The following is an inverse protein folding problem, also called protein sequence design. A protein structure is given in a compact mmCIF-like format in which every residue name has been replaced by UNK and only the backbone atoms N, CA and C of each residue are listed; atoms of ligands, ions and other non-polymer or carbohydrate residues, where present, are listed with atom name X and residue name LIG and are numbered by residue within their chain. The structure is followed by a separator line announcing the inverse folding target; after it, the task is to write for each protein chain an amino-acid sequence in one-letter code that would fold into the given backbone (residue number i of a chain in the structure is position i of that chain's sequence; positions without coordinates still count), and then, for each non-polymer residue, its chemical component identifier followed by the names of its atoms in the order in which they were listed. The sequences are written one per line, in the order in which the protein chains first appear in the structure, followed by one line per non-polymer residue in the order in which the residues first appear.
data_IF_160774594328
#
_entry.id   IF_160774594328
#
_cell.length_a   1.000
_cell.length_b   1.000
_cell.length_c   1.000
_cell.angle_alpha   90.00
_cell.angle_beta   90.00
_cell.angle_gamma   90.00
#
_symmetry.space_group_name_H-M   'P 1'
#
loop_
_entity.id
_entity.type
_entity.pdbx_description
1 polymer ?
#
# COMPACT_ATOMS: atom_id res chain seq x y z
N UNK A 1 -8.34 27.27 -16.53
CA UNK A 1 -7.93 26.00 -15.92
C UNK A 1 -7.33 25.95 -14.93
N UNK A 2 -7.52 24.93 -14.04
CA UNK A 2 -6.76 24.40 -12.73
C UNK A 2 -5.76 23.40 -13.58
N UNK A 3 -4.73 24.13 -13.58
CA UNK A 3 -3.17 23.79 -13.75
C UNK A 3 -2.99 23.50 -12.46
N UNK A 4 -3.18 22.19 -11.81
CA UNK A 4 -2.40 20.89 -11.06
C UNK A 4 -0.82 21.50 -11.52
N UNK A 5 -0.11 22.61 -10.91
CA UNK A 5 1.16 22.78 -11.47
C UNK A 5 1.81 21.77 -9.84
N UNK A 6 1.72 20.75 -9.99
CA UNK A 6 1.75 19.68 -8.99
C UNK A 6 3.47 18.90 -9.53
N UNK A 7 4.62 20.02 -9.62
CA UNK A 7 5.66 20.01 -10.18
C UNK A 7 6.76 20.28 -8.92
N UNK A 8 7.50 19.61 -8.28
CA UNK A 8 8.28 19.36 -7.39
C UNK A 8 9.52 20.85 -7.45
N UNK A 9 8.89 21.81 -7.01
CA UNK A 9 9.71 23.16 -6.53
C UNK A 9 9.99 23.18 -5.58
N UNK A 10 11.83 22.67 -5.73
CA UNK A 10 12.24 23.35 -4.32
C UNK A 10 12.40 25.00 -4.00
N UNK A 11 11.73 25.26 -3.19
CA UNK A 11 12.08 26.49 -2.87
C UNK A 11 13.39 27.31 -2.00
N UNK A 12 13.87 28.03 -2.73
CA UNK A 12 15.40 28.41 -1.92
C UNK A 12 15.09 29.33 -1.12
N UNK A 13 14.84 29.23 0.18
CA UNK A 13 14.97 29.91 1.34
C UNK A 13 15.24 31.32 1.64
N UNK A 14 14.48 32.03 0.42
CA UNK A 14 15.46 33.43 0.45
C UNK A 14 14.21 34.46 -0.50
N UNK A 15 12.46 34.53 0.04
CA UNK A 15 11.94 35.18 0.02
C UNK A 15 10.60 35.27 0.41
N UNK A 16 10.36 35.64 1.89
CA UNK A 16 9.01 35.87 2.57
C UNK A 16 8.52 37.30 2.75
N UNK A 17 7.87 37.33 1.89
CA UNK A 17 6.58 38.22 2.96
C UNK A 17 5.84 37.79 4.01
N UNK A 18 5.45 38.38 4.99
CA UNK A 18 5.03 38.30 5.98
C UNK A 18 3.54 38.15 5.99
N UNK A 19 2.60 37.50 6.14
CA UNK A 19 1.09 37.12 5.89
C UNK A 19 0.76 36.92 7.49
N UNK A 20 0.10 38.19 7.51
CA UNK A 20 -1.55 38.07 8.58
C UNK A 20 -2.41 37.05 8.50
N UNK A 21 -2.52 35.87 9.12
CA UNK A 21 -3.45 34.89 9.15
C UNK A 21 -4.16 34.87 10.38
N UNK A 22 -5.24 34.69 10.54
CA UNK A 22 -6.13 34.08 11.33
C UNK A 22 -6.04 32.88 12.27
N UNK A 23 -5.82 33.01 13.78
CA UNK A 23 -5.73 32.21 14.61
C UNK A 23 -6.90 30.70 14.47
N UNK A 24 -6.88 29.44 14.67
CA UNK A 24 -7.97 28.83 14.44
C UNK A 24 -7.80 27.47 16.14
N UNK A 25 -8.37 28.34 17.08
CA UNK A 25 -8.26 27.57 18.15
C UNK A 25 -8.02 25.88 18.14
N UNK A 26 -7.21 25.08 18.26
CA UNK A 26 -7.69 23.49 18.15
C UNK A 26 -7.88 23.55 20.57
N UNK A 27 -8.90 23.48 20.85
CA UNK A 27 -8.59 22.94 22.04
C UNK A 27 -8.97 21.71 22.02
N UNK A 28 -8.22 20.75 22.90
CA UNK A 28 -8.41 19.13 22.93
C UNK A 28 -9.20 18.76 24.54
N UNK A 29 -10.63 18.49 24.22
CA UNK A 29 -11.13 17.89 25.27
C UNK A 29 -11.04 16.35 25.13
N UNK A 30 -10.54 15.89 26.42
CA UNK A 30 -10.55 14.38 27.06
C UNK A 30 -12.05 14.12 26.29
N UNK A 31 -12.26 12.67 25.90
CA UNK A 31 -13.53 11.85 26.34
C UNK A 31 -13.26 10.68 27.10
N UNK A 32 -14.26 10.70 28.84
CA UNK A 32 -14.03 10.01 29.48
C UNK A 32 -15.75 9.33 29.62
N UNK A 33 -15.70 7.80 29.52
CA UNK A 33 -16.37 6.97 30.01
C UNK A 33 -18.02 7.27 29.67
N UNK A 34 -18.48 5.90 28.86
CA UNK A 34 -19.58 5.55 29.21
C UNK A 34 -19.74 3.67 28.44
N UNK A 35 -19.16 2.64 29.44
CA UNK A 35 -19.17 1.81 28.87
C UNK A 35 -19.90 0.87 30.16
N UNK A 36 -21.10 0.91 30.39
CA UNK A 36 -21.65 -0.40 31.48
C UNK A 36 -22.81 -0.99 31.11
N UNK A 37 -22.93 -2.73 31.22
CA UNK A 37 -23.80 -3.04 31.04
C UNK A 37 -23.98 -4.04 30.24
N UNK A 38 -23.82 -5.34 29.78
CA UNK A 38 -24.46 -6.26 29.17
C UNK A 38 -23.75 -7.68 29.76
N UNK A 39 -23.79 -8.64 31.02
CA UNK A 39 -23.30 -9.74 30.96
C UNK A 39 -24.52 -10.69 30.99
N UNK A 40 -23.86 -11.99 30.15
CA UNK A 40 -24.79 -13.37 30.15
C UNK A 40 -25.89 -13.12 29.43
N UNK A 41 -26.41 -14.26 28.66
CA UNK A 41 -26.72 -15.59 28.73
C UNK A 41 -26.56 -16.56 27.18
N UNK A 42 -25.70 -18.11 27.45
CA UNK A 42 -25.25 -18.88 26.39
C UNK A 42 -26.37 -19.27 26.42
N UNK A 43 -27.24 -19.54 24.94
CA UNK A 43 -27.93 -20.55 24.80
C UNK A 43 -27.23 -21.23 22.99
N UNK A 44 -26.21 -22.13 23.02
CA UNK A 44 -26.14 -22.54 21.50
C UNK A 44 -26.86 -23.83 20.92
N UNK A 45 -27.90 -23.90 19.99
CA UNK A 45 -28.12 -24.59 18.83
C UNK A 45 -28.81 -24.01 17.94
N UNK A 46 -28.11 -24.04 16.72
CA UNK A 46 -29.04 -23.58 15.38
C UNK A 46 -28.38 -22.46 14.46
N UNK A 47 -27.42 -21.76 14.70
CA UNK A 47 -27.64 -20.11 14.04
C UNK A 47 -25.80 -19.96 13.66
N UNK A 48 -25.59 -20.16 12.70
CA UNK A 48 -24.43 -19.98 11.66
C UNK A 48 -24.74 -18.63 10.79
N UNK A 49 -25.39 -19.02 10.26
CA UNK A 49 -26.26 -17.94 9.26
C UNK A 49 -26.75 -16.56 9.54
N UNK A 50 -27.48 -16.60 10.41
CA UNK A 50 -27.79 -15.60 11.07
C UNK A 50 -26.57 -14.63 11.96
N UNK A 51 -25.54 -15.76 12.85
CA UNK A 51 -25.09 -15.10 12.98
C UNK A 51 -23.89 -14.35 12.66
N UNK A 52 -23.03 -14.42 11.02
CA UNK A 52 -22.47 -13.95 10.46
C UNK A 52 -23.50 -12.66 9.67
N UNK A 53 -24.34 -12.87 9.46
CA UNK A 53 -25.62 -11.56 8.70
C UNK A 53 -25.60 -10.39 10.08
N UNK A 54 -25.64 -10.46 11.76
CA UNK A 54 -25.61 -9.82 12.39
C UNK A 54 -24.39 -9.20 12.91
N UNK A 55 -23.18 -10.15 12.55
CA UNK A 55 -21.76 -9.40 12.68
C UNK A 55 -21.59 -8.45 11.64
N UNK A 56 -21.91 -8.71 10.60
CA UNK A 56 -21.46 -7.95 9.42
C UNK A 56 -22.24 -6.85 9.68
N UNK A 57 -23.95 -6.32 10.25
CA UNK A 57 -24.71 -5.62 10.33
C UNK A 57 -23.81 -4.84 11.77
N UNK A 58 -23.14 -5.43 12.73
CA UNK A 58 -22.91 -4.82 13.60
C UNK A 58 -21.85 -3.77 13.19
N UNK A 59 -20.60 -4.56 12.28
CA UNK A 59 -19.21 -3.87 11.75
C UNK A 59 -19.60 -2.77 10.86
N UNK A 60 -20.56 -2.93 9.94
CA UNK A 60 -21.10 -1.47 9.01
C UNK A 60 -21.68 -0.15 9.89
N UNK A 61 -22.53 -0.33 11.42
CA UNK A 61 -22.77 0.12 12.09
C UNK A 61 -22.04 1.12 13.04
N UNK A 62 -20.84 -0.04 13.64
CA UNK A 62 -19.72 0.71 14.01
C UNK A 62 -18.98 1.55 13.38
N UNK A 63 -18.41 1.11 12.28
CA UNK A 63 -17.57 2.07 11.60
C UNK A 63 -17.86 3.34 10.84
N UNK A 64 -19.01 3.45 10.80
CA UNK A 64 -20.03 4.45 10.38
C UNK A 64 -19.97 5.27 11.78
N UNK A 65 -20.40 4.52 13.14
CA UNK A 65 -20.32 5.88 14.28
C UNK A 65 -19.08 6.30 14.53
N UNK A 66 -18.29 5.53 14.27
CA UNK A 66 -16.11 6.16 14.54
C UNK A 66 -15.98 7.01 13.35
N UNK A 67 -16.28 7.19 12.20
CA UNK A 67 -16.20 8.42 11.80
C UNK A 67 -16.90 9.09 11.62
N UNK A 68 -18.12 8.76 11.93
CA UNK A 68 -19.40 9.76 11.88
C UNK A 68 -18.99 11.24 12.69
N UNK A 69 -18.37 11.64 13.64
CA UNK A 69 -17.80 12.49 14.55
C UNK A 69 -17.11 13.42 13.35
N UNK A 70 -15.75 12.66 12.62
CA UNK A 70 -14.98 13.02 12.13
C UNK A 70 -15.60 13.68 10.61
N UNK A 71 -16.61 12.93 10.13
CA UNK A 71 -17.24 13.58 8.86
C UNK A 71 -18.51 14.93 9.51
N UNK A 72 -18.66 14.60 10.45
CA UNK A 72 -19.43 16.26 10.97
C UNK A 72 -18.76 17.44 11.01
N UNK A 73 -17.12 17.03 11.79
CA UNK A 73 -16.38 18.02 11.82
C UNK A 73 -15.90 18.55 9.94
N UNK A 74 -16.04 17.76 9.62
CA UNK A 74 -15.65 18.17 7.73
C UNK A 74 -16.83 19.18 7.15
N UNK A 75 -17.94 18.38 7.82
CA UNK A 75 -19.04 18.97 7.57
C UNK A 75 -19.23 20.64 7.98
N UNK A 76 -18.75 20.71 9.32
CA UNK A 76 -18.59 22.13 10.02
C UNK A 76 -18.02 23.06 9.33
N UNK A 77 -16.72 22.89 8.67
CA UNK A 77 -15.53 23.33 7.73
C UNK A 77 -16.00 23.90 6.33
N UNK A 78 -17.52 23.45 6.06
CA UNK A 78 -17.90 23.33 4.53
C UNK A 78 -18.38 24.87 4.40
N UNK A 79 -19.01 25.55 5.31
CA UNK A 79 -19.09 26.63 5.31
C UNK A 79 -17.97 27.92 4.89
N UNK A 80 -17.06 27.91 5.89
CA UNK A 80 -16.24 28.30 5.93
C UNK A 80 -14.95 28.22 4.66
N UNK A 81 -15.09 27.05 4.10
CA UNK A 81 -14.51 26.42 3.15
C UNK A 81 -15.09 27.08 1.32
N UNK A 82 -16.17 27.04 1.72
CA UNK A 82 -17.17 27.61 0.61
C UNK A 82 -17.14 29.01 0.21
N UNK A 83 -16.36 29.39 0.94
CA UNK A 83 -16.34 31.07 0.56
C UNK A 83 -15.17 31.58 0.02
N UNK A 84 -14.27 30.21 0.33
CA UNK A 84 -12.92 30.89 -0.67
C UNK A 84 -12.84 31.07 -2.38
N UNK A 85 -11.72 31.45 -2.68
CA UNK A 85 -11.66 31.85 -3.99
C UNK A 85 -10.73 30.52 -4.18
N UNK A 86 -10.51 30.21 -6.05
CA UNK A 86 -9.29 29.53 -6.65
C UNK A 86 -7.95 29.59 -5.85
N UNK A 87 -7.51 30.82 -5.70
CA UNK A 87 -6.26 31.18 -5.42
C UNK A 87 -6.08 30.51 -3.92
N UNK A 88 -7.30 30.99 -3.00
CA UNK A 88 -7.39 31.28 -1.90
C UNK A 88 -7.13 29.26 -1.41
N UNK A 89 -7.57 28.71 -2.32
CA UNK A 89 -7.40 27.10 -2.13
C UNK A 89 -6.00 26.52 -2.20
N UNK A 90 -5.44 27.11 -3.50
CA UNK A 90 -4.06 26.93 -3.69
C UNK A 90 -3.11 27.21 -2.46
N UNK A 91 -3.32 28.42 -1.67
CA UNK A 91 -2.68 29.35 -0.68
C UNK A 91 -2.80 27.69 0.31
N UNK A 92 -4.07 27.17 0.47
CA UNK A 92 -4.37 26.28 1.35
C UNK A 92 -3.84 25.15 1.46
N UNK A 93 -3.18 24.64 -0.07
CA UNK A 93 -2.60 23.40 0.49
C UNK A 93 -1.50 23.72 0.08
N UNK A 94 -0.91 24.42 -0.32
CA UNK A 94 0.68 25.04 0.02
C UNK A 94 0.75 25.19 1.86
N UNK A 95 -0.05 25.96 2.27
CA UNK A 95 0.13 26.11 3.72
C UNK A 95 0.24 24.40 4.76
N UNK A 96 -1.17 23.72 4.02
CA UNK A 96 -1.09 22.29 4.32
C UNK A 96 0.61 21.38 4.04
N UNK A 97 0.60 21.89 2.87
CA UNK A 97 2.26 21.00 2.71
C UNK A 97 3.79 21.25 3.29
N UNK A 98 3.35 22.84 3.84
CA UNK A 98 4.04 23.19 4.50
C UNK A 98 4.17 22.42 6.30
N UNK A 99 3.30 22.08 6.45
CA UNK A 99 3.18 22.34 7.71
C UNK A 99 3.39 20.24 7.98
N UNK A 100 2.87 19.60 6.74
CA UNK A 100 3.14 18.23 6.67
C UNK A 100 4.69 18.33 6.41
N UNK A 101 5.71 19.39 6.10
CA UNK A 101 7.00 18.92 5.72
C UNK A 101 7.35 19.36 7.02
N UNK A 102 7.00 20.24 7.98
CA UNK A 102 7.40 20.73 9.06
C UNK A 102 7.74 19.37 10.57
N UNK A 103 7.27 18.35 9.61
CA UNK A 103 7.06 16.63 10.65
C UNK A 103 5.64 16.81 11.27
N UNK A 104 4.65 17.67 10.75
CA UNK A 104 3.10 17.17 11.73
C UNK A 104 2.66 16.28 11.43
N UNK A 105 1.97 15.33 12.03
CA UNK A 105 1.07 14.07 11.78
C UNK A 105 0.52 14.15 10.87
N UNK A 106 0.29 13.62 9.73
CA UNK A 106 -0.90 13.32 9.04
C UNK A 106 -2.26 13.22 10.21
N UNK A 107 -2.24 12.33 10.94
CA UNK A 107 -3.56 12.18 11.77
C UNK A 107 -4.25 13.19 12.35
N UNK A 108 -3.31 13.81 13.21
CA UNK A 108 -3.38 14.87 14.17
C UNK A 108 -4.12 16.07 13.22
N UNK A 109 -3.81 16.58 12.01
CA UNK A 109 -3.97 17.76 11.63
C UNK A 109 -4.90 17.44 9.80
N UNK A 110 -4.79 16.69 9.70
CA UNK A 110 -5.16 16.46 7.62
C UNK A 110 -6.41 16.19 7.44
N UNK A 111 -7.12 15.06 8.07
CA UNK A 111 -8.38 14.39 7.67
C UNK A 111 -9.16 15.64 6.85
N UNK A 112 -9.38 16.64 8.37
CA UNK A 112 -10.59 17.11 8.17
C UNK A 112 -10.28 18.70 7.22
N UNK A 113 -9.45 19.41 7.49
CA UNK A 113 -9.11 20.48 6.68
C UNK A 113 -8.58 20.02 4.75
N UNK A 114 -8.35 18.82 4.43
CA UNK A 114 -7.60 18.40 3.57
C UNK A 114 -8.51 17.59 2.81
N UNK A 115 -9.87 16.83 3.72
CA UNK A 115 -10.87 16.07 2.90
C UNK A 115 -12.06 17.53 2.19
N UNK A 116 -12.21 18.53 3.56
CA UNK A 116 -12.89 19.63 3.37
C UNK A 116 -11.97 20.92 2.19
N UNK A 117 -11.44 20.93 1.85
CA UNK A 117 -10.39 21.36 0.61
C UNK A 117 -11.05 20.56 -0.55
N UNK A 118 -10.73 19.31 -0.39
CA UNK A 118 -10.64 18.22 -1.45
C UNK A 118 -12.30 18.23 -2.03
N UNK A 119 -12.98 18.00 -1.03
CA UNK A 119 -14.66 18.35 -1.57
C UNK A 119 -14.90 19.51 -2.18
N UNK A 120 -14.51 20.46 -1.78
CA UNK A 120 -14.87 22.22 -2.77
C UNK A 120 -14.26 22.25 -4.08
N UNK A 121 -12.96 21.30 -4.09
CA UNK A 121 -12.17 21.94 -5.17
C UNK A 121 -13.03 20.38 -6.10
N UNK A 122 -13.39 19.30 -5.59
CA UNK A 122 -14.19 18.29 -6.49
C UNK A 122 -15.39 18.97 -7.05
N UNK A 123 -16.28 19.81 -6.12
CA UNK A 123 -17.45 20.27 -6.36
C UNK A 123 -17.22 21.27 -7.72
N UNK A 124 -15.80 22.28 -7.99
CA UNK A 124 -15.70 23.38 -8.51
C UNK A 124 -15.53 22.47 -10.17
N UNK A 125 -14.38 21.45 -9.72
CA UNK A 125 -13.97 21.40 -11.01
C UNK A 125 -14.72 19.80 -11.69
N UNK A 126 -15.39 19.27 -10.99
CA UNK A 126 -15.72 17.83 -11.56
C UNK A 126 -17.29 17.74 -11.58
N UNK A 127 -18.40 19.35 -10.58
CA UNK A 127 -19.55 19.16 -10.44
C UNK A 127 -19.45 18.43 -9.06
N UNK A 128 -19.40 17.48 -8.48
CA UNK A 128 -19.58 16.05 -7.98
C UNK A 128 -18.75 16.72 -6.48
N UNK A 129 -20.01 16.83 -5.54
CA UNK A 129 -19.20 16.96 -4.43
C UNK A 129 -19.80 15.65 -3.20
N UNK A 130 -18.38 15.03 -2.88
CA UNK A 130 -18.35 14.00 -2.46
C UNK A 130 -18.69 13.51 -0.95
N UNK A 131 -19.75 12.11 -1.03
CA UNK A 131 -20.72 12.09 -0.33
C UNK A 131 -19.89 11.80 1.28
N UNK A 132 -20.81 11.97 2.29
CA UNK A 132 -20.46 11.83 3.59
C UNK A 132 -19.42 10.09 3.77
N UNK A 133 -20.78 9.67 2.89
CA UNK A 133 -19.62 7.73 2.93
C UNK A 133 -18.58 8.22 1.87
N UNK A 134 -17.94 8.55 0.86
CA UNK A 134 -17.04 8.59 0.79
C UNK A 134 -15.77 9.28 0.94
N UNK A 135 -16.11 10.26 2.12
CA UNK A 135 -14.87 10.82 3.36
C UNK A 135 -14.93 9.75 4.16
N UNK A 136 -16.05 8.89 4.77
CA UNK A 136 -15.53 7.47 5.37
C UNK A 136 -14.51 6.52 4.51
N UNK A 137 -14.86 6.65 3.45
CA UNK A 137 -14.31 5.40 2.72
C UNK A 137 -12.70 5.92 2.54
N UNK A 138 -12.46 7.69 2.20
CA UNK A 138 -11.05 7.94 1.90
C UNK A 138 -10.57 8.12 3.73
N UNK A 139 -11.24 8.06 4.76
CA UNK A 139 -10.71 7.66 5.91
C UNK A 139 -10.05 6.44 6.12
N UNK A 140 -10.88 5.25 5.94
CA UNK A 140 -10.62 4.05 5.66
C UNK A 140 -9.13 3.83 5.01
N UNK A 141 -9.28 4.28 4.08
CA UNK A 141 -7.99 4.14 3.06
C UNK A 141 -7.05 4.92 3.73
N UNK A 142 -6.69 6.13 4.24
CA UNK A 142 -5.93 6.59 4.88
C UNK A 142 -5.66 6.31 5.88
N UNK A 143 -5.77 5.17 6.57
CA UNK A 143 -5.70 4.18 7.89
C UNK A 143 -4.44 3.34 7.71
N UNK A 144 -4.69 2.79 6.06
CA UNK A 144 -4.22 0.94 5.77
C UNK A 144 -5.15 0.19 5.03
N UNK A 145 -6.56 0.09 5.80
CA UNK A 145 -7.31 -0.54 5.48
C UNK A 145 -7.73 -0.36 4.18
N UNK A 146 -8.95 -1.54 3.69
CA UNK A 146 -9.55 -1.60 2.75
C UNK A 146 -10.87 -1.14 2.97
N UNK A 147 -11.08 -0.69 2.22
CA UNK A 147 -12.33 0.04 1.77
C UNK A 147 -12.93 -0.82 0.90
N UNK A 148 -14.59 -1.77 1.23
CA UNK A 148 -15.37 -2.10 0.87
C UNK A 148 -16.75 -1.18 0.32
N UNK A 149 -16.77 -0.86 -0.68
CA UNK A 149 -17.86 0.27 -1.62
C UNK A 149 -18.72 -0.40 -2.46
N UNK A 150 -19.92 -0.65 -2.82
CA UNK A 150 -20.50 -1.10 -3.30
C UNK A 150 -20.08 -0.58 -5.07
N UNK A 151 -20.44 -1.14 -5.89
CA UNK A 151 -19.92 -0.73 -7.53
C UNK A 151 -21.29 0.52 -7.68
N UNK A 152 -20.36 1.73 -8.08
CA UNK A 152 -21.42 2.95 -8.29
C UNK A 152 -21.40 3.88 -7.21
N UNK A 153 -20.98 3.43 -5.98
CA UNK A 153 -20.90 4.46 -4.82
C UNK A 153 -19.61 5.35 -5.39
N UNK A 154 -18.87 5.29 -6.30
CA UNK A 154 -17.60 6.39 -6.98
C UNK A 154 -16.44 6.40 -6.42
N UNK A 155 -15.92 5.47 -6.04
CA UNK A 155 -14.71 4.15 -6.15
C UNK A 155 -13.47 5.46 -6.29
N UNK A 156 -13.37 5.81 -7.78
CA UNK A 156 -12.46 6.43 -8.60
C UNK A 156 -12.47 7.63 -7.64
N UNK A 157 -13.52 8.67 -6.94
CA UNK A 157 -13.35 9.82 -7.11
C UNK A 157 -13.28 10.24 -5.50
N UNK A 158 -12.93 8.51 -4.34
CA UNK A 158 -13.03 8.55 -3.04
C UNK A 158 -11.25 8.28 -3.42
N UNK A 159 -10.61 7.77 -4.20
CA UNK A 159 -9.23 7.51 -4.25
C UNK A 159 -8.45 8.79 -4.17
N UNK A 160 -8.84 9.96 -4.62
CA UNK A 160 -8.24 11.46 -4.56
C UNK A 160 -8.03 12.17 -3.31
N UNK A 161 -8.91 11.52 -2.46
CA UNK A 161 -9.32 12.40 -0.86
C UNK A 161 -7.82 11.78 -0.37
N UNK A 162 -7.63 10.43 0.17
CA UNK A 162 -6.48 9.97 0.67
C UNK A 162 -5.14 10.28 -0.25
N UNK A 163 -5.69 10.70 -1.59
CA UNK A 163 -4.05 10.63 -2.68
C UNK A 163 -3.69 11.94 -2.27
N UNK A 164 -4.31 12.94 -2.43
CA UNK A 164 -4.41 14.40 -1.74
C UNK A 164 -3.43 14.64 -0.54
N UNK A 165 -4.41 14.24 0.48
CA UNK A 165 -3.38 14.00 2.00
C UNK A 165 -2.43 13.66 2.21
N UNK A 166 -1.74 12.48 1.45
CA UNK A 166 -0.55 11.79 1.55
C UNK A 166 0.56 12.36 0.40
N UNK A 167 -0.16 13.39 -0.55
CA UNK A 167 0.74 13.68 -1.67
C UNK A 167 1.12 15.14 -0.59
N UNK A 168 0.86 15.62 0.00
CA UNK A 168 1.35 16.88 1.13
C UNK A 168 2.40 16.25 1.63
N UNK A 169 3.18 15.19 1.97
CA UNK A 169 4.12 14.89 2.42
C UNK A 169 5.34 15.18 1.19
N UNK A 170 4.98 15.21 -0.01
CA UNK A 170 5.77 15.38 -1.22
C UNK A 170 6.83 14.60 -1.87
N UNK A 171 6.36 12.84 -0.89
CA UNK A 171 6.79 11.94 -0.98
C UNK A 171 6.22 10.50 -2.23
N UNK A 172 5.15 11.60 -3.01
CA UNK A 172 4.68 10.83 -3.87
C UNK A 172 3.44 10.01 -3.22
N UNK A 173 2.72 9.53 -4.20
CA UNK A 173 1.59 8.53 -4.21
C UNK A 173 1.23 8.09 -5.25
N UNK A 174 1.00 6.60 -5.12
CA UNK A 174 0.61 5.77 -6.76
C UNK A 174 -0.86 5.23 -6.36
N UNK A 175 -1.92 5.53 -7.45
CA UNK A 175 -3.15 5.05 -7.73
C UNK A 175 -2.91 4.09 -8.49
N UNK A 176 -3.13 3.02 -8.02
CA UNK A 176 -3.05 1.26 -8.76
C UNK A 176 -4.55 1.23 -9.45
N UNK A 177 -4.78 0.88 -11.05
CA UNK A 177 -5.61 0.27 -11.50
C UNK A 177 -5.42 -0.79 -11.78
N UNK A 178 -6.54 -1.91 -12.17
CA UNK A 178 -6.29 -3.22 -13.21
C UNK A 178 -5.54 -3.01 -14.52
N UNK A 179 -5.73 -2.05 -15.54
CA UNK A 179 -5.30 -1.79 -16.40
C UNK A 179 -5.27 -0.66 -16.65
N UNK A 180 -4.41 -0.12 -18.21
CA UNK A 180 -3.94 1.39 -18.79
C UNK A 180 -4.78 2.28 -18.66
N UNK A 181 -5.67 1.59 -19.06
CA UNK A 181 -6.98 1.95 -19.74
C UNK A 181 -7.72 3.12 -18.54
N UNK A 182 -8.54 1.92 -17.17
CA UNK A 182 -8.85 2.89 -15.78
C UNK A 182 -7.91 4.06 -15.53
N UNK A 183 -6.23 3.38 -15.70
CA UNK A 183 -5.05 4.29 -15.14
C UNK A 183 -5.60 5.90 -16.01
N UNK A 184 -5.44 5.48 -17.52
CA UNK A 184 -5.51 6.68 -18.04
C UNK A 184 -7.08 7.86 -17.60
N UNK A 185 -8.00 7.10 -17.84
CA UNK A 185 -9.53 7.91 -17.92
C UNK A 185 -9.34 8.39 -16.28
N UNK A 186 -9.26 7.72 -15.57
CA UNK A 186 -9.68 7.71 -13.66
C UNK A 186 -8.39 9.37 -13.85
N UNK A 187 -7.16 9.26 -14.03
CA UNK A 187 -6.30 10.29 -14.55
C UNK A 187 -6.65 11.62 -15.27
N UNK A 188 -7.30 11.50 -16.14
CA UNK A 188 -7.81 12.56 -17.26
C UNK A 188 -8.74 12.98 -16.54
N UNK A 189 -10.16 11.99 -16.09
CA UNK A 189 -11.15 12.78 -14.81
C UNK A 189 -10.68 13.41 -13.60
N UNK A 190 -9.55 13.17 -13.07
CA UNK A 190 -8.82 13.81 -12.22
C UNK A 190 -8.19 15.40 -12.54
N UNK A 191 -7.67 15.26 -13.47
CA UNK A 191 -6.94 16.35 -13.91
C UNK A 191 -5.30 16.00 -14.90
N UNK A 192 -5.10 17.06 -15.19
CA UNK A 192 -3.85 16.53 -16.18
C UNK A 192 -2.73 15.92 -15.63
N UNK A 193 -3.09 14.83 -15.51
CA UNK A 193 -1.56 13.57 -14.53
C UNK A 193 -0.73 13.14 -15.95
N UNK A 194 0.30 12.86 -16.19
CA UNK A 194 1.12 12.20 -16.67
C UNK A 194 0.60 10.61 -17.48
N UNK A 195 0.72 10.08 -18.66
CA UNK A 195 0.66 9.25 -18.99
C UNK A 195 1.84 7.88 -19.20
N UNK A 196 1.25 6.89 -19.11
CA UNK A 196 2.27 5.53 -18.85
C UNK A 196 2.26 4.56 -20.50
N UNK A 197 2.13 5.34 -21.61
CA UNK A 197 2.47 4.38 -22.71
C UNK A 197 3.55 3.37 -22.64
N UNK A 198 2.85 2.21 -23.09
CA UNK A 198 3.72 1.28 -23.21
C UNK A 198 5.17 0.97 -23.53
N UNK A 199 5.38 1.94 -24.53
CA UNK A 199 6.97 2.79 -25.18
C UNK A 199 7.33 4.36 -24.85
N UNK A 200 7.39 3.94 -23.74
CA UNK A 200 7.63 5.35 -22.95
C UNK A 200 9.42 5.11 -22.19
N UNK A 201 9.83 6.16 -22.93
CA UNK A 201 11.22 5.88 -22.32
C UNK A 201 11.55 6.29 -20.95
N UNK A 202 12.25 5.57 -20.52
CA UNK A 202 13.11 5.90 -18.81
C UNK A 202 13.01 7.08 -18.06
N UNK A 203 13.05 8.10 -19.36
CA UNK A 203 13.32 9.24 -18.81
C UNK A 203 11.82 10.17 -18.56
N UNK A 204 10.94 9.83 -19.66
CA UNK A 204 9.91 10.46 -19.05
C UNK A 204 9.36 9.66 -18.51
N UNK A 205 9.02 8.08 -18.17
CA UNK A 205 8.46 7.38 -16.93
C UNK A 205 9.20 8.17 -15.56
N UNK A 206 10.86 8.53 -15.32
CA UNK A 206 11.21 8.92 -14.66
C UNK A 206 10.83 10.43 -14.13
N UNK A 207 10.00 11.32 -15.20
CA UNK A 207 9.26 12.19 -14.61
C UNK A 207 8.36 12.17 -14.34
N UNK A 208 7.53 11.12 -14.76
CA UNK A 208 6.07 10.51 -13.98
C UNK A 208 5.59 10.31 -12.86
N UNK A 209 6.77 9.50 -12.02
CA UNK A 209 7.12 9.11 -10.86
C UNK A 209 7.68 10.07 -10.37
N UNK A 210 8.12 11.74 -10.88
CA UNK A 210 8.39 12.84 -9.61
C UNK A 210 7.14 13.73 -9.69
N UNK A 211 5.89 13.17 -10.16
CA UNK A 211 4.86 14.00 -9.79
C UNK A 211 4.66 13.93 -8.79
N UNK A 212 3.87 14.18 -7.89
CA UNK A 212 3.16 14.52 -6.34
C UNK A 212 2.26 12.99 -6.37
N UNK A 213 1.51 13.12 -7.56
CA UNK A 213 0.45 11.64 -7.38
C UNK A 213 0.54 11.20 -8.88
N UNK A 214 0.88 10.03 -9.30
CA UNK A 214 0.83 9.34 -10.58
C UNK A 214 0.14 7.84 -10.71
N UNK A 215 -0.49 7.79 -11.77
CA UNK A 215 -1.74 6.61 -11.65
C UNK A 215 -1.25 5.69 -12.73
N UNK A 216 -1.35 4.89 -12.32
CA UNK A 216 -0.29 3.39 -12.76
C UNK A 216 -1.04 2.07 -12.97
N UNK A 217 -1.16 1.27 -14.06
CA UNK A 217 -1.68 -0.12 -13.53
C UNK A 217 -0.64 -0.77 -12.91
N UNK A 218 -1.07 -1.93 -12.11
CA UNK A 218 -0.46 -3.25 -11.43
C UNK A 218 0.73 -3.52 -12.20
N UNK A 219 0.61 -3.81 -13.32
CA UNK A 219 1.53 -4.52 -14.52
C UNK A 219 2.59 -3.39 -14.76
N UNK A 220 2.12 -2.46 -14.87
CA UNK A 220 3.78 -1.41 -15.49
C UNK A 220 4.13 -1.02 -14.21
N UNK A 221 3.40 -0.61 -12.83
CA UNK A 221 4.05 -0.48 -11.52
C UNK A 221 5.14 -1.85 -11.25
N UNK A 222 4.70 -2.56 -11.60
CA UNK A 222 5.30 -4.08 -10.72
C UNK A 222 6.65 -3.94 -12.16
N UNK A 223 6.53 -4.08 -13.13
CA UNK A 223 7.58 -4.38 -14.47
C UNK A 223 8.53 -3.07 -14.20
N UNK A 224 8.11 -1.60 -13.96
CA UNK A 224 9.18 -1.00 -13.37
C UNK A 224 10.04 -1.11 -12.57
N UNK A 225 9.21 -1.69 -11.57
CA UNK A 225 10.27 -2.54 -9.97
C UNK A 225 11.28 -3.47 -10.79
N UNK A 226 10.74 -4.22 -11.58
CA UNK A 226 11.42 -5.31 -11.58
C UNK A 226 12.52 -4.81 -12.66
N UNK A 227 12.24 -3.76 -13.80
CA UNK A 227 13.25 -3.08 -14.36
C UNK A 227 14.26 -2.65 -13.46
N UNK A 228 14.15 -2.02 -12.38
CA UNK A 228 15.00 -1.13 -11.84
C UNK A 228 16.16 -1.96 -11.38
N UNK A 229 17.19 -1.55 -12.09
CA UNK A 229 18.78 -2.11 -11.57
C UNK A 229 19.27 -1.50 -10.57
N UNK A 230 19.58 -1.84 -9.41
CA UNK A 230 20.22 -1.00 -8.31
C UNK A 230 21.33 -0.36 -9.02
N UNK A 231 22.44 -0.87 -9.66
CA UNK A 231 23.30 -0.46 -9.78
C UNK A 231 23.27 0.54 -10.93
N UNK A 232 21.86 1.12 -11.16
CA UNK A 232 22.31 1.98 -12.39
C UNK A 232 21.90 3.57 -10.86
N UNK A 233 22.47 4.34 -11.50
CA UNK A 233 22.63 5.83 -10.68
C UNK A 233 20.91 6.34 -11.11
N UNK A 234 20.41 6.04 -11.79
CA UNK A 234 19.43 6.58 -12.48
C UNK A 234 18.08 5.64 -12.39
N UNK A 235 17.40 5.57 -11.24
CA UNK A 235 16.06 4.88 -10.86
C UNK A 235 14.62 5.17 -11.27
N UNK A 236 13.79 4.59 -12.31
CA UNK A 236 12.83 5.37 -12.52
C UNK A 236 11.82 5.71 -11.37
N UNK A 237 11.52 4.36 -10.60
CA UNK A 237 10.78 4.65 -9.66
C UNK A 237 11.99 5.31 -8.16
N UNK A 238 11.24 6.07 -7.38
CA UNK A 238 11.96 7.04 -6.07
C UNK A 238 11.67 6.18 -5.08
N UNK A 239 10.78 6.22 -4.14
CA UNK A 239 10.22 5.36 -3.21
C UNK A 239 8.79 5.05 -2.96
N UNK A 240 8.64 3.64 -2.58
CA UNK A 240 7.45 3.28 -2.26
C UNK A 240 7.14 3.61 -1.26
N UNK A 241 6.03 5.23 -0.85
CA UNK A 241 5.56 5.36 -0.03
C UNK A 241 3.99 5.69 0.39
N UNK A 242 3.24 5.08 -0.55
CA UNK A 242 1.94 5.46 -0.13
C UNK A 242 1.19 4.68 -1.77
N UNK A 243 0.70 3.71 -1.68
CA UNK A 243 -0.47 2.89 -2.62
C UNK A 243 -1.74 2.72 -2.52
N UNK A 244 -2.62 3.52 -2.95
CA UNK A 244 -3.88 2.97 -3.00
C UNK A 244 -4.45 1.92 -4.62
N UNK A 245 -4.94 0.86 -4.28
CA UNK A 245 -5.34 -0.39 -4.64
C UNK A 245 -6.67 0.26 -5.27
N UNK A 246 -7.40 0.34 -6.18
CA UNK A 246 -8.43 0.30 -6.94
C UNK A 246 -8.71 -1.12 -7.34
N UNK A 247 -9.75 -2.05 -7.37
CA UNK A 247 -10.63 -3.53 -7.30
C UNK A 247 -9.31 -4.04 -6.40
N UNK A 248 -8.86 -3.89 -5.08
CA UNK A 248 -8.04 -4.42 -4.42
C UNK A 248 -7.77 -6.22 -4.56
N UNK A 249 -9.47 -6.92 -4.95
CA UNK A 249 -9.54 -8.41 -4.92
C UNK A 249 -9.09 -8.92 -6.10
N UNK A 250 -9.05 -7.96 -7.73
CA UNK A 250 -8.92 -8.35 -8.85
C UNK A 250 -7.56 -8.26 -8.83
N UNK A 251 -6.90 -7.47 -8.03
CA UNK A 251 -5.46 -7.43 -8.07
C UNK A 251 -4.57 -8.12 -7.34
N UNK A 252 -5.12 -8.35 -6.21
CA UNK A 252 -4.35 -9.16 -4.75
C UNK A 252 -4.51 -9.90 -4.82
N UNK A 253 -5.81 -10.86 -5.39
CA UNK A 253 -6.08 -12.08 -4.86
C UNK A 253 -6.30 -12.83 -6.35
N UNK A 254 -7.23 -12.33 -7.31
CA UNK A 254 -7.06 -12.74 -9.01
C UNK A 254 -5.81 -12.73 -9.32
N UNK A 255 -5.16 -11.84 -9.81
CA UNK A 255 -3.78 -11.21 -10.40
C UNK A 255 -2.63 -12.03 -9.96
N UNK A 256 -2.73 -12.30 -8.24
CA UNK A 256 -1.17 -12.50 -7.79
C UNK A 256 -0.92 -14.01 -7.72
N UNK A 257 -2.15 -14.35 -8.49
CA UNK A 257 -1.68 -16.41 -8.16
C UNK A 257 -0.64 -16.51 -9.79
N UNK A 258 -0.74 -15.28 -10.36
CA UNK A 258 0.67 -15.35 -11.55
C UNK A 258 1.85 -14.37 -11.55
N UNK A 259 3.00 -14.98 -11.07
CA UNK A 259 4.06 -13.71 -11.05
C UNK A 259 4.19 -13.22 -11.84
N UNK A 260 4.59 -12.05 -11.88
CA UNK A 260 4.78 -10.84 -12.13
C UNK A 260 6.16 -11.51 -13.10
N UNK A 261 6.83 -11.72 -14.26
CA UNK A 261 8.12 -12.28 -14.89
C UNK A 261 8.63 -11.11 -16.13
N UNK A 262 9.88 -10.17 -15.84
CA UNK A 262 10.38 -10.02 -16.98
C UNK A 262 11.29 -11.34 -17.48
N UNK A 263 11.30 -11.69 -18.90
CA UNK A 263 11.73 -12.25 -19.61
C UNK A 263 12.92 -11.66 -20.55
N UNK A 264 13.86 -11.90 -20.13
CA UNK A 264 15.16 -11.06 -21.43
C UNK A 264 16.12 -11.75 -20.87
N UNK A 265 17.35 -12.29 -21.66
CA UNK A 265 18.21 -12.76 -21.37
C UNK A 265 19.39 -12.01 -20.13
N UNK A 266 19.12 -12.78 -18.88
CA UNK A 266 19.57 -12.24 -17.83
C UNK A 266 19.84 -13.54 -16.55
N UNK A 267 21.34 -13.44 -16.13
CA UNK A 267 21.59 -14.20 -15.41
C UNK A 267 20.75 -14.23 -13.94
N UNK A 268 20.51 -15.40 -13.39
CA UNK A 268 19.23 -15.90 -12.45
C UNK A 268 19.63 -14.97 -11.34
N UNK A 269 19.02 -14.23 -10.29
CA UNK A 269 19.54 -14.01 -8.88
C UNK A 269 19.72 -14.83 -7.79
N UNK A 270 18.33 -16.03 -8.40
CA UNK A 270 18.58 -17.69 -7.92
C UNK A 270 20.19 -17.96 -7.48
N UNK A 271 20.65 -18.14 -8.89
CA UNK A 271 22.03 -18.98 -9.17
C UNK A 271 22.67 -17.61 -7.85
N UNK A 272 22.72 -16.25 -7.80
CA UNK A 272 23.64 -15.63 -7.06
C UNK A 272 23.23 -15.98 -5.69
N UNK A 273 22.30 -16.47 -5.12
CA UNK A 273 22.06 -16.97 -3.21
C UNK A 273 22.77 -18.70 -3.79
N UNK A 274 22.57 -19.31 -4.89
CA UNK A 274 23.14 -20.84 -4.13
C UNK A 274 24.60 -20.71 -4.64
N UNK A 275 25.02 -19.41 -5.23
CA UNK A 275 26.61 -19.43 -5.48
C UNK A 275 27.19 -19.12 -4.30
N UNK A 276 26.13 -17.76 -3.83
CA UNK A 276 26.89 -17.50 -2.11
C UNK A 276 26.26 -18.48 -1.24
N UNK A 277 26.11 -19.30 -1.14
CA UNK A 277 25.74 -20.85 0.00
C UNK A 277 26.54 -21.59 -0.58
N UNK A 278 27.12 -21.50 -1.37
CA UNK A 278 28.31 -22.54 -1.92
C UNK A 278 29.64 -22.49 -1.68
N UNK A 279 29.85 -20.86 -1.44
CA UNK A 279 30.92 -20.16 -1.44
C UNK A 279 30.88 -19.98 0.57
N UNK A 280 29.69 -19.68 1.48
CA UNK A 280 29.66 -20.29 2.46
C UNK A 280 30.06 -21.52 2.83
N UNK A 281 29.43 -22.53 2.37
CA UNK A 281 30.13 -24.03 2.11
C UNK A 281 31.05 -24.23 2.56
N UNK A 282 32.33 -23.76 1.33
CA UNK A 282 33.09 -24.03 1.57
C UNK A 282 34.26 -23.27 2.47
N UNK A 283 33.84 -22.29 3.33
CA UNK A 283 34.35 -21.72 4.60
C UNK A 283 34.82 -22.81 5.92
N UNK A 284 35.40 -23.00 5.79
CA UNK A 284 36.17 -23.60 7.49
C UNK A 284 36.85 -22.84 8.61
N UNK A 285 35.72 -22.69 9.81
CA UNK A 285 36.36 -22.11 10.91
C UNK A 285 35.89 -20.48 10.59
N UNK A 286 36.95 -19.75 11.26
CA UNK A 286 36.93 -18.35 11.90
C UNK A 286 37.05 -17.52 10.71
N UNK A 287 35.58 -16.71 9.95
CA UNK A 287 36.09 -15.64 8.90
C UNK A 287 37.18 -14.77 8.94
N UNK A 288 39.24 -15.38 9.00
CA UNK A 288 39.83 -14.53 8.85
C UNK A 288 40.02 -13.28 7.92
N UNK A 289 40.90 -12.77 8.04
CA UNK A 289 40.81 -11.46 7.27
C UNK A 289 41.80 -11.79 5.68
N UNK A 290 41.40 -13.01 4.97
CA UNK A 290 41.64 -13.88 4.07
C UNK A 290 40.19 -14.56 3.36
N UNK A 291 39.21 -14.11 3.87
CA UNK A 291 37.91 -15.08 3.46
C UNK A 291 37.49 -13.89 2.01
N UNK A 292 37.73 -12.74 2.51
CA UNK A 292 37.13 -11.68 1.17
C UNK A 292 37.67 -12.04 0.02
N UNK A 293 39.24 -12.05 0.02
CA UNK A 293 39.86 -12.72 -1.33
C UNK A 293 39.95 -13.77 -2.00
N UNK A 294 39.44 -14.61 -0.89
CA UNK A 294 38.94 -16.07 -1.46
C UNK A 294 37.70 -15.87 -1.99
N UNK A 295 36.36 -15.36 -1.53
CA UNK A 295 35.71 -14.93 -2.27
C UNK A 295 35.57 -14.14 -3.54
N UNK A 296 36.44 -13.20 -3.78
CA UNK A 296 36.55 -12.74 -5.03
C UNK A 296 37.52 -13.72 -5.89
N UNK A 297 38.07 -14.32 -5.84
CA UNK A 297 39.16 -14.97 -6.27
C UNK A 297 37.54 -16.64 -7.18
N UNK A 298 36.97 -16.50 -5.99
CA UNK A 298 35.68 -17.69 -6.48
C UNK A 298 34.71 -17.17 -7.74
N UNK A 299 34.53 -15.87 -7.07
CA UNK A 299 33.46 -15.36 -7.72
C UNK A 299 33.73 -14.53 -8.92
N UNK A 300 34.97 -14.22 -8.98
CA UNK A 300 35.62 -13.82 -10.25
C UNK A 300 35.75 -12.44 -10.68
N UNK A 301 35.42 -11.66 -9.20
CA UNK A 301 35.42 -10.06 -9.24
C UNK A 301 36.08 -9.57 -8.58
N UNK A 302 36.14 -8.49 -8.74
CA UNK A 302 37.76 -7.51 -8.41
C UNK A 302 37.41 -6.84 -7.33
N UNK A 303 35.96 -6.84 -6.66
CA UNK A 303 35.57 -6.09 -5.35
C UNK A 303 34.11 -7.09 -4.96
N UNK A 304 34.45 -7.39 -3.51
CA UNK A 304 32.95 -7.85 -3.10
C UNK A 304 32.52 -7.01 -2.90
N UNK A 305 32.48 -5.54 -2.34
CA UNK A 305 32.21 -4.41 -2.05
C UNK A 305 31.60 -3.59 -3.14
N UNK A 306 32.06 -3.53 -4.45
CA UNK A 306 31.65 -2.77 -5.08
C UNK A 306 29.78 -2.59 -5.14
N UNK A 307 29.24 -1.37 -5.59
CA UNK A 307 27.64 -1.26 -5.20
C UNK A 307 27.46 -1.67 -5.99
N UNK A 308 27.84 -2.25 -6.91
CA UNK A 308 26.47 -2.53 -8.66
C UNK A 308 26.76 -3.79 -8.86
N UNK A 309 27.56 -4.76 -8.05
CA UNK A 309 27.15 -6.33 -7.92
C UNK A 309 27.09 -6.70 -7.13
N UNK A 310 26.87 -6.50 -5.43
CA UNK A 310 26.56 -6.41 -4.56
C UNK A 310 26.67 -7.69 -3.74
N UNK A 311 27.97 -7.98 -3.93
CA UNK A 311 27.67 -9.72 -3.51
C UNK A 311 28.69 -9.85 -2.40
N UNK A 312 28.84 -8.60 -1.43
CA UNK A 312 29.14 -8.87 -0.18
C UNK A 312 27.69 -9.31 0.44
N UNK A 313 26.94 -8.35 0.25
CA UNK A 313 25.19 -8.71 1.41
C UNK A 313 25.26 -10.40 1.11
N UNK A 314 25.12 -11.05 -0.13
CA UNK A 314 24.71 -12.71 -0.49
C UNK A 314 25.62 -13.15 0.03
N UNK A 315 27.10 -13.25 0.70
CA UNK A 315 28.08 -14.00 1.27
C UNK A 315 27.96 -13.82 2.21
N UNK A 316 27.52 -12.40 2.97
CA UNK A 316 27.10 -12.32 4.17
C UNK A 316 25.84 -12.83 5.00
N UNK A 317 25.06 -12.76 4.03
CA UNK A 317 23.83 -13.92 4.48
C UNK A 317 23.95 -15.06 4.56
N UNK A 318 25.11 -15.81 3.82
CA UNK A 318 25.17 -16.82 3.34
C UNK A 318 25.88 -17.31 4.02
N UNK A 319 26.41 -16.65 4.90
CA UNK A 319 27.72 -16.97 5.91
C UNK A 319 26.50 -17.03 7.08
N UNK A 320 26.02 -16.33 7.49
CA UNK A 320 25.10 -15.94 8.39
C UNK A 320 24.51 -16.89 8.91
N UNK A 321 23.54 -17.19 7.84
CA UNK A 321 22.73 -17.99 7.25
C UNK A 321 22.81 -20.03 7.42
N UNK A 322 24.62 -19.85 7.16
CA UNK A 322 25.62 -21.16 7.41
C UNK A 322 25.35 -21.71 9.00
N UNK A 323 26.25 -20.44 9.78
CA UNK A 323 26.66 -20.55 10.75
C UNK A 323 25.61 -20.06 12.01
N UNK A 324 24.76 -19.17 11.88
CA UNK A 324 23.61 -18.83 13.23
C UNK A 324 22.55 -19.50 12.98
N UNK A 325 21.91 -20.11 11.68
CA UNK A 325 20.38 -20.59 11.72
C UNK A 325 20.69 -22.35 11.66
N UNK A 326 20.35 -22.64 12.57
CA UNK A 326 20.68 -24.87 12.57
C UNK A 326 19.23 -24.82 12.13
N UNK A 327 19.14 -25.75 11.48
CA UNK A 327 17.74 -26.75 11.46
C UNK A 327 17.79 -27.60 12.65
N UNK A 328 16.24 -27.14 12.29
CA UNK A 328 16.02 -28.02 13.74
C UNK A 328 15.65 -26.96 15.19
N UNK A 329 16.35 -26.19 14.54
CA UNK A 329 16.53 -24.75 16.26
C UNK A 329 15.84 -23.96 15.76
N UNK A 330 16.38 -23.19 14.10
CA UNK A 330 16.38 -21.97 14.59
C UNK A 330 15.31 -22.16 12.91
N UNK A 331 15.41 -22.69 12.13
CA UNK A 331 14.05 -22.95 11.09
C UNK A 331 13.94 -24.41 11.27
N UNK A 332 12.93 -25.07 10.62
CA UNK A 332 12.51 -26.47 10.22
C UNK A 332 11.77 -26.40 8.68
N UNK A 333 12.48 -27.60 8.17
CA UNK A 333 12.09 -27.94 6.53
C UNK A 333 10.81 -28.64 6.29
N UNK A 334 10.01 -28.28 5.92
CA UNK A 334 8.51 -29.15 5.76
C UNK A 334 8.04 -28.83 4.32
N UNK A 335 8.13 -29.96 3.44
CA UNK A 335 7.63 -29.58 2.27
C UNK A 335 9.21 -29.31 1.27
N UNK A 336 8.66 -28.22 0.69
CA UNK A 336 9.43 -27.69 -0.33
C UNK A 336 9.87 -26.07 0.22
N UNK A 337 9.59 -25.70 1.73
CA UNK A 337 9.39 -24.46 2.54
C UNK A 337 10.25 -24.56 3.72
N UNK A 338 10.71 -23.32 4.09
CA UNK A 338 11.63 -23.15 5.06
C UNK A 338 10.72 -22.70 6.15
N UNK A 339 10.05 -22.97 7.38
CA UNK A 339 9.59 -22.56 8.37
C UNK A 339 10.24 -21.85 9.56
N UNK A 340 9.78 -20.80 10.23
CA UNK A 340 10.95 -20.21 11.48
C UNK A 340 10.26 -20.78 12.55
N UNK A 341 10.90 -20.94 13.52
CA UNK A 341 10.95 -21.11 14.90
C UNK A 341 11.07 -20.24 16.00
N UNK A 342 10.19 -20.19 16.39
CA UNK A 342 9.70 -18.95 17.79
C UNK A 342 10.82 -19.71 18.88
N UNK A 343 11.92 -18.71 19.11
CA UNK A 343 12.68 -19.04 19.95
C UNK A 343 12.61 -18.81 21.92
N UNK A 344 11.19 -18.21 21.84
CA UNK A 344 10.42 -18.06 22.66
C UNK A 344 9.71 -19.27 23.62
N UNK A 345 8.81 -19.89 22.28
CA UNK A 345 7.34 -20.92 22.37
C UNK A 345 8.13 -21.85 21.69
N UNK A 346 9.06 -22.26 21.00
CA UNK A 346 9.33 -23.27 20.27
C UNK A 346 8.41 -23.62 18.93
N UNK A 347 7.28 -22.95 18.96
CA UNK A 347 5.95 -23.22 17.96
C UNK A 347 6.91 -22.68 16.65
N UNK A 348 6.39 -23.42 15.53
CA UNK A 348 6.28 -23.49 14.28
C UNK A 348 5.72 -22.13 13.55
N UNK A 349 6.01 -21.10 13.37
CA UNK A 349 5.37 -19.67 12.62
C UNK A 349 5.41 -20.23 11.72
N UNK A 350 4.04 -20.35 10.72
CA UNK A 350 4.01 -20.82 8.75
C UNK A 350 3.78 -18.99 8.58
N UNK A 351 4.33 -19.04 7.28
CA UNK A 351 4.08 -17.91 6.46
C UNK A 351 4.81 -16.52 7.05
N UNK A 352 5.63 -16.62 7.93
CA UNK A 352 6.87 -15.32 8.76
C UNK A 352 8.48 -15.60 8.18
N UNK A 353 8.69 -14.40 7.63
CA UNK A 353 10.03 -14.43 6.83
C UNK A 353 11.04 -13.89 7.38
N UNK A 354 12.20 -14.20 7.60
CA UNK A 354 13.49 -13.13 8.16
C UNK A 354 14.04 -12.33 7.02
N UNK A 355 14.11 -11.03 7.52
CA UNK A 355 13.84 -9.78 6.82
C UNK A 355 15.50 -10.22 6.08
N UNK A 356 15.59 -9.23 4.77
CA UNK A 356 17.24 -8.46 4.15
C UNK A 356 17.60 -9.25 3.58
N UNK A 357 16.97 -10.46 2.70
CA UNK A 357 17.24 -11.61 2.27
C UNK A 357 18.02 -12.85 2.68
N UNK A 358 17.78 -12.79 3.88
CA UNK A 358 18.54 -13.57 4.71
C UNK A 358 17.43 -15.07 5.09
N UNK A 359 16.10 -14.71 4.67
CA UNK A 359 15.49 -16.02 4.37
C UNK A 359 15.48 -17.01 2.83
N UNK A 360 16.19 -15.89 1.72
CA UNK A 360 16.58 -16.54 1.01
C UNK A 360 17.72 -17.17 0.72
N UNK A 361 18.88 -16.22 1.45
CA UNK A 361 20.32 -17.48 1.81
C UNK A 361 19.80 -18.83 2.74
N UNK A 362 18.84 -18.75 3.93
CA UNK A 362 18.33 -19.98 4.49
C UNK A 362 17.66 -21.21 3.41
N UNK A 363 16.81 -20.54 2.41
CA UNK A 363 16.68 -21.24 1.92
C UNK A 363 17.59 -22.00 0.64
N UNK A 364 18.34 -21.45 0.29
CA UNK A 364 19.84 -21.72 -0.56
C UNK A 364 20.12 -22.53 0.06
N UNK A 365 20.78 -22.41 1.36
CA UNK A 365 21.50 -23.10 2.59
C UNK A 365 20.93 -24.89 2.29
N UNK A 366 19.78 -24.71 2.57
CA UNK A 366 18.80 -25.90 2.94
C UNK A 366 18.70 -26.51 1.08
N UNK A 367 18.97 -26.46 -0.05
CA UNK A 367 18.96 -26.46 -1.18
C UNK A 367 17.14 -26.23 -1.96
N UNK A 368 16.28 -25.62 -1.16
CA UNK A 368 14.97 -25.32 -1.66
C UNK A 368 14.57 -23.93 -2.44
N UNK A 369 13.85 -24.12 -3.35
CA UNK A 369 13.58 -22.83 -4.11
C UNK A 369 13.23 -21.29 -3.25
N UNK A 370 13.91 -20.86 -3.83
CA UNK A 370 13.89 -19.39 -3.21
C UNK A 370 12.92 -18.32 -3.86
N UNK A 371 11.89 -18.43 -2.47
CA UNK A 371 10.87 -17.52 -2.65
C UNK A 371 11.21 -15.97 -3.00
N UNK A 372 10.67 -15.02 -3.72
CA UNK A 372 10.19 -13.52 -3.72
C UNK A 372 9.52 -12.78 -2.13
N UNK A 373 10.41 -12.08 -2.08
CA UNK A 373 9.82 -10.51 -1.30
C UNK A 373 8.71 -9.44 -1.67
N UNK A 374 7.55 -9.45 -0.83
CA UNK A 374 6.49 -8.15 -1.32
C UNK A 374 7.02 -7.29 0.28
N UNK A 375 6.14 -6.15 -1.03
CA UNK A 375 6.36 -4.38 -0.62
C UNK A 375 5.75 -4.32 0.66
N UNK A 376 6.14 -2.60 1.05
CA UNK A 376 5.58 -2.02 2.33
C UNK A 376 4.11 -1.45 1.79
N UNK A 377 3.33 -1.12 3.36
CA UNK A 377 2.67 -0.81 3.22
C UNK A 377 1.11 -0.57 1.87
N UNK A 378 0.67 -1.60 2.25
CA UNK A 378 -0.67 -1.84 0.87
C UNK A 378 -2.18 -1.44 1.30
N UNK A 379 -2.55 -0.64 0.69
CA UNK A 379 -4.26 -0.49 0.97
C UNK A 379 -4.64 0.05 -0.23
N UNK A 380 -6.36 -0.26 -0.49
CA UNK A 380 -7.25 -0.52 -1.21
C UNK A 380 -8.89 -0.60 -1.18
N UNK A 381 -9.39 -0.76 -1.66
CA UNK A 381 -11.11 -0.37 -2.16
C UNK A 381 -11.25 -1.49 -3.05
N UNK A 382 -12.61 -2.02 -3.06
CA UNK A 382 -13.09 -2.88 -3.81
C UNK A 382 -14.42 -2.86 -3.50
N UNK A 383 -15.61 -3.66 -4.37
CA UNK A 383 -16.94 -4.15 -3.94
C UNK A 383 -17.12 -5.32 -3.41
N UNK A 384 -16.02 -6.14 -3.12
CA UNK A 384 -16.37 -7.97 -2.92
C UNK A 384 -15.36 -8.34 -1.67
N UNK A 385 -14.69 -7.32 -1.32
CA UNK A 385 -13.74 -7.99 -0.07
C UNK A 385 -14.31 -8.38 1.04
N UNK A 386 -15.45 -8.32 1.66
CA UNK A 386 -15.16 -9.04 2.77
C UNK A 386 -15.32 -10.39 2.87
N UNK A 387 -15.78 -11.37 1.54
CA UNK A 387 -15.75 -12.81 1.50
C UNK A 387 -14.73 -12.81 1.55
N UNK A 388 -13.11 -12.49 1.03
CA UNK A 388 -12.24 -12.61 1.23
C UNK A 388 -11.18 -11.95 2.43
N UNK A 389 -12.09 -11.56 3.29
CA UNK A 389 -11.29 -10.50 4.78
C UNK A 389 -10.15 -11.74 4.89
N UNK A 390 -10.50 -12.70 5.69
CA UNK A 390 -9.47 -13.89 5.94
C UNK A 390 -8.18 -13.86 5.32
N UNK A 391 -8.04 -13.69 3.59
CA UNK A 391 -7.09 -13.70 2.95
C UNK A 391 -5.68 -12.78 3.50
N UNK A 392 -6.53 -11.19 2.71
CA UNK A 392 -6.62 -10.10 2.95
C UNK A 392 -5.38 -10.33 4.51
N UNK A 393 -6.09 -10.22 5.35
CA UNK A 393 -5.59 -10.09 7.23
C UNK A 393 -4.22 -10.86 7.21
N UNK A 394 -4.18 -12.15 6.76
CA UNK A 394 -3.37 -13.56 6.33
C UNK A 394 -1.87 -12.88 5.76
N UNK A 395 -1.98 -12.80 4.44
CA UNK A 395 -1.69 -12.43 3.14
C UNK A 395 -0.46 -10.76 3.53
N UNK A 396 -1.63 -9.92 3.57
CA UNK A 396 -1.43 -8.55 3.37
C UNK A 396 -1.24 -7.49 4.35
N UNK A 397 -1.72 -8.27 5.44
CA UNK A 397 -1.74 -7.98 6.79
C UNK A 397 -3.02 -6.41 6.57
N UNK A 398 -4.06 -6.66 5.39
CA UNK A 398 -5.05 -5.38 5.53
C UNK A 398 -6.26 -6.16 6.03
N UNK A 399 -6.79 -4.42 6.68
CA UNK A 399 -8.51 -5.28 7.70
C UNK A 399 -9.16 -4.79 6.44
N UNK A 400 -10.60 -5.56 6.44
CA UNK A 400 -11.46 -5.25 5.41
C UNK A 400 -12.38 -4.77 6.13
N UNK A 401 -12.85 -3.36 5.98
CA UNK A 401 -13.93 -2.24 6.28
C UNK A 401 -14.97 -2.16 5.23
N UNK A 402 -16.10 -2.19 5.71
CA UNK A 402 -17.78 -2.43 4.74
C UNK A 402 -18.26 -1.02 5.06
N UNK A 403 -18.24 0.00 4.19
CA UNK A 403 -18.69 1.16 3.94
C UNK A 403 -20.15 0.89 3.59
N UNK A 404 -21.27 1.88 4.35
CA UNK A 404 -22.28 1.54 4.08
C UNK A 404 -22.67 2.94 2.87
N UNK A 405 -24.05 1.82 2.05
CA UNK A 405 -24.18 2.49 1.08
C UNK A 405 -24.91 4.19 0.91
N UNK A 406 -24.48 5.10 0.01
CA UNK A 406 -25.14 6.67 0.24
C UNK A 406 -26.66 6.67 0.66
N UNK A 407 -27.07 5.77 -0.54
CA UNK A 407 -28.77 5.47 -0.60
C UNK A 407 -29.34 4.18 -0.38
N UNK A 408 -30.20 4.07 0.42
CA UNK A 408 -30.65 2.28 0.89
C UNK A 408 -30.62 1.07 -0.39
N UNK A 409 -30.00 0.38 -0.54
CA UNK A 409 -29.45 -0.96 -1.43
C UNK A 409 -31.35 -1.48 -1.66
N UNK A 410 -31.69 -0.84 -3.02
CA UNK A 410 -33.31 -1.87 -3.14
C UNK A 410 -33.19 -2.79 -4.02
N UNK A 411 -32.24 -3.17 -4.87
CA UNK A 411 -31.97 -3.95 -5.88
C UNK A 411 -32.56 -5.67 -5.34
N UNK A 412 -33.59 -6.06 -5.78
CA UNK A 412 -33.69 -7.49 -5.59
C UNK A 412 -32.90 -8.58 -6.11
N UNK A 413 -32.00 -8.60 -5.93
CA UNK A 413 -30.77 -10.20 -5.66
C UNK A 413 -31.68 -11.32 -5.23
N UNK A 414 -32.08 -12.46 -6.66
CA UNK A 414 -32.87 -13.26 -6.81
C UNK A 414 -31.90 -14.51 -6.59
N UNK A 415 -33.04 -15.66 -5.82
CA UNK A 415 -31.81 -16.81 -5.35
C UNK A 415 -31.26 -17.34 -6.99
N UNK A 416 -30.51 -17.73 -6.83
CA UNK A 416 -29.50 -18.51 -8.06
C UNK A 416 -30.41 -19.63 -8.45
N UNK A 417 -30.66 -19.57 -10.07
CA UNK A 417 -31.47 -20.97 -10.42
C UNK A 417 -31.23 -21.86 -11.09
N UNK A 418 -30.41 -23.61 -10.60
CA UNK A 418 -29.84 -24.46 -10.81
C UNK A 418 -30.32 -25.18 -12.18
N UNK A 419 -29.68 -25.32 -13.06
CA UNK A 419 -30.10 -26.05 -13.96
C UNK A 419 -29.19 -27.45 -14.47
N UNK A 420 -29.89 -28.09 -14.64
CA UNK A 420 -28.91 -30.16 -14.86
C UNK A 420 -28.17 -29.77 -15.87
N UNK A 421 -28.07 -29.31 -17.05
CA UNK A 421 -27.52 -28.67 -18.30
C UNK A 421 -27.11 -27.10 -18.49
N UNK A 422 -25.75 -27.05 -19.71
CA UNK A 422 -25.47 -26.07 -20.42
C UNK A 422 -26.67 -25.43 -21.09
N UNK A 423 -27.01 -26.15 -21.91
CA UNK A 423 -28.34 -25.71 -22.29
C UNK A 423 -29.61 -25.38 -22.14
N UNK A 424 -29.95 -25.90 -21.03
CA UNK A 424 -31.22 -25.27 -20.14
C UNK A 424 -30.77 -24.17 -19.18
N UNK A 425 -29.34 -23.79 -18.84
CA UNK A 425 -29.53 -22.03 -18.33
C UNK A 425 -29.32 -20.85 -19.21
#
# INVERSE_FOLDING_TARGET
MIEFHLRRTIPSLSSLPTYNLISIPVEPRPIESVINHASDRKDFSGRSSRWHFRRQRYRRVHQAAICSPRVSLINSLDSQISSLSESQLRDTTLYLKQRALLGESLESLLPLPAFAVMRKASKGVLGLRPFDVLLISGMVLHKGDIAEMRTGEGKTLVAILPAYLNALTGKGVHVVTVNDYLACRDCEWVGPVPRFPENMTSERRMENYLCDITYVSNNELGFDYLRENPATEKLVLLSFNHCIIDEVDSILIDEARTPLTISGPAENPSDRCYKAAKIAAAFEGDLNYTGYEDSEEILDVKDLYDPREQWALYVLNAITAKELFLRDVNNIVCGKEVLIVDEFTGRVIQGRRWSDGLHQAVEAKEGLPIQKETFPKLRGMTGTAATESAEFENIYKLNVKIVPTNKPMIRKDKSDVIFRAVTGK
#
